data_IF_889859032296
#
_entry.id   IF_889859032296
#
_cell.length_a   1.000
_cell.length_b   1.000
_cell.length_c   1.000
_cell.angle_alpha   90.00
_cell.angle_beta   90.00
_cell.angle_gamma   90.00
#
_symmetry.space_group_name_H-M   'P 1'
#
loop_
_entity.id
_entity.type
_entity.pdbx_description
1 polymer ?
#
# COMPACT_ATOMS: atom_id res chain seq x y z
N UNK A 1 1.02 15.34 6.77
CA UNK A 1 0.72 13.49 6.65
C UNK A 1 0.24 13.35 4.77
N UNK A 2 1.61 12.45 3.82
CA UNK A 2 0.67 12.06 2.55
C UNK A 2 -0.03 10.92 2.74
N UNK A 3 -1.14 10.85 2.25
CA UNK A 3 -2.07 9.94 2.54
C UNK A 3 -2.43 9.14 1.05
N UNK A 4 -1.82 8.31 0.46
CA UNK A 4 -2.33 7.90 -0.60
C UNK A 4 -3.14 6.44 -0.88
N UNK A 5 -3.89 6.40 -1.69
CA UNK A 5 -4.78 5.08 -1.72
C UNK A 5 -5.00 4.69 -3.15
N UNK A 6 -4.53 3.79 -4.11
CA UNK A 6 -4.72 3.42 -5.61
C UNK A 6 -4.98 1.89 -5.31
N UNK A 7 -6.36 2.02 -6.18
CA UNK A 7 -6.80 1.05 -6.80
C UNK A 7 -7.07 1.16 -8.23
N UNK A 8 -6.82 -1.08 -8.66
CA UNK A 8 -6.40 -1.30 -9.79
C UNK A 8 -7.45 -2.44 -10.22
N UNK A 9 -8.15 -1.95 -11.17
CA UNK A 9 -8.96 -2.91 -12.16
C UNK A 9 -8.44 -3.20 -13.43
N UNK A 10 -8.57 -4.42 -14.20
CA UNK A 10 -8.49 -4.46 -15.81
C UNK A 10 -8.30 -3.06 -16.79
N UNK A 11 -9.10 -1.89 -16.39
CA UNK A 11 -9.33 -1.37 -17.48
C UNK A 11 -9.62 -0.08 -16.63
N UNK A 12 -9.08 -0.33 -15.48
CA UNK A 12 -8.91 1.47 -15.06
C UNK A 12 -8.43 1.60 -13.87
N UNK A 13 -6.99 2.47 -13.76
CA UNK A 13 -6.46 2.90 -12.64
C UNK A 13 -6.67 4.01 -11.72
N UNK A 14 -7.09 3.62 -10.60
CA UNK A 14 -7.53 5.01 -9.69
C UNK A 14 -6.58 5.18 -8.76
N UNK A 15 -6.20 6.33 -8.75
CA UNK A 15 -5.11 6.96 -7.54
C UNK A 15 -5.48 8.19 -6.70
N UNK A 16 -5.16 8.34 -5.47
CA UNK A 16 -5.78 9.33 -4.79
C UNK A 16 -4.78 9.83 -3.79
N UNK A 17 -4.25 10.93 -3.63
CA UNK A 17 -3.44 11.68 -2.80
C UNK A 17 -4.39 12.54 -2.01
N UNK A 18 -4.38 12.61 -0.98
CA UNK A 18 -4.72 13.59 0.46
C UNK A 18 -3.68 14.04 1.17
N UNK A 19 -3.05 15.29 1.32
CA UNK A 19 -1.89 15.92 2.12
C UNK A 19 -2.41 17.18 2.41
N UNK A 20 -1.72 18.11 3.50
CA UNK A 20 -1.41 18.99 3.49
C UNK A 20 -0.66 20.08 2.93
N UNK A 21 -0.89 21.24 1.95
CA UNK A 21 0.64 21.99 2.09
C UNK A 21 1.48 22.29 2.80
N UNK A 22 1.10 22.73 4.54
CA UNK A 22 2.00 22.62 5.49
C UNK A 22 2.59 21.70 5.41
N UNK A 23 3.97 21.46 5.26
CA UNK A 23 4.62 20.00 6.22
C UNK A 23 4.67 19.42 7.50
N UNK A 24 4.32 20.77 8.68
CA UNK A 24 4.49 20.37 9.98
C UNK A 24 3.06 20.00 10.36
N UNK A 25 2.19 20.20 9.69
CA UNK A 25 0.59 19.66 10.06
C UNK A 25 0.48 18.40 9.60
N UNK A 26 0.41 17.25 10.79
CA UNK A 26 0.02 15.92 10.52
C UNK A 26 -0.56 15.16 11.19
N UNK A 27 -1.19 14.59 11.17
CA UNK A 27 -2.37 13.43 12.03
C UNK A 27 -0.85 12.96 13.15
N UNK A 28 -1.29 13.02 14.60
CA UNK A 28 -0.66 12.15 15.54
C UNK A 28 -0.93 10.92 15.39
N UNK A 29 -1.55 10.18 14.87
CA UNK A 29 -1.29 8.57 14.81
C UNK A 29 -1.10 8.29 13.44
N UNK A 30 -0.67 6.79 12.76
CA UNK A 30 -0.88 6.46 11.87
C UNK A 30 -1.96 6.01 11.55
N UNK A 31 -3.08 5.99 12.29
CA UNK A 31 -4.32 5.41 12.29
C UNK A 31 -5.38 6.43 11.58
N UNK A 32 -5.02 7.53 12.38
CA UNK A 32 -5.76 8.53 11.81
C UNK A 32 -5.06 9.41 10.12
N UNK A 33 -3.82 8.92 10.36
CA UNK A 33 -3.14 9.62 8.96
C UNK A 33 -3.02 8.56 7.76
N UNK A 34 -3.08 7.41 7.81
CA UNK A 34 -3.13 6.22 6.77
C UNK A 34 -3.83 7.02 5.57
N UNK A 35 -3.41 6.47 4.25
CA UNK A 35 -4.20 6.57 3.26
C UNK A 35 -5.46 5.72 3.32
N UNK A 36 -5.54 4.63 3.94
CA UNK A 36 -7.07 3.78 3.83
C UNK A 36 -8.10 4.73 5.09
N UNK A 37 -7.95 5.64 5.72
CA UNK A 37 -8.65 6.88 6.37
C UNK A 37 -8.80 7.64 5.54
N UNK A 38 -8.22 8.64 5.14
CA UNK A 38 -8.14 9.25 4.21
C UNK A 38 -8.58 9.88 2.77
N UNK A 39 -7.45 9.10 1.97
CA UNK A 39 -8.00 8.95 0.79
C UNK A 39 -8.77 7.91 0.13
N UNK A 40 -8.76 6.77 0.88
CA UNK A 40 -9.58 5.67 0.17
C UNK A 40 -11.44 5.98 0.05
N UNK A 41 -11.96 6.91 0.83
CA UNK A 41 -12.78 7.21 1.34
C UNK A 41 -13.50 8.02 -0.20
N UNK A 42 -12.68 8.97 -0.76
CA UNK A 42 -12.88 9.70 -1.60
C UNK A 42 -12.58 9.00 -3.09
N UNK A 43 -11.53 8.06 -3.17
CA UNK A 43 -11.63 6.85 -4.35
C UNK A 43 -12.60 5.84 -3.68
N UNK A 44 -13.38 5.23 -3.10
CA UNK A 44 -14.20 4.91 -3.37
C UNK A 44 -15.81 5.76 -3.86
N UNK A 45 -15.67 6.93 -3.54
CA UNK A 45 -17.23 8.13 -4.04
C UNK A 45 -16.79 7.75 -5.61
N UNK A 46 -15.78 8.09 -5.63
CA UNK A 46 -15.37 8.26 -6.94
C UNK A 46 -16.01 6.57 -8.05
N UNK A 47 -14.99 5.93 -7.52
CA UNK A 47 -15.88 4.32 -8.46
C UNK A 47 -16.89 4.18 -8.23
N UNK A 48 -17.68 4.81 -7.05
CA UNK A 48 -19.17 4.15 -7.29
C UNK A 48 -20.04 5.16 -8.22
N UNK A 49 -19.30 6.60 -7.91
CA UNK A 49 -19.81 7.52 -9.30
C UNK A 49 -19.91 7.09 -10.48
N UNK A 50 -18.84 6.37 -10.72
CA UNK A 50 -18.22 5.52 -12.33
C UNK A 50 -19.34 4.61 -12.30
N UNK A 51 -19.19 3.98 -12.05
CA UNK A 51 -20.32 2.86 -12.14
C UNK A 51 -21.15 2.95 -12.08
N UNK A 52 -21.93 4.30 -11.32
CA UNK A 52 -23.31 4.06 -11.59
C UNK A 52 -23.71 5.02 -13.01
N UNK A 53 -22.92 5.77 -13.74
CA UNK A 53 -22.69 6.52 -14.41
C UNK A 53 -22.91 5.48 -16.21
N UNK A 54 -24.06 5.62 -16.73
CA UNK A 54 -24.38 4.78 -17.90
C UNK A 54 -23.73 5.08 -19.47
N UNK A 55 -23.12 6.44 -19.10
CA UNK A 55 -22.51 6.91 -20.41
C UNK A 55 -21.21 6.28 -20.28
N UNK A 56 -20.40 6.00 -19.27
CA UNK A 56 -19.08 5.52 -19.26
C UNK A 56 -18.53 4.35 -19.37
N UNK A 57 -20.18 3.38 -19.41
CA UNK A 57 -20.00 2.12 -19.91
C UNK A 57 -18.90 1.10 -19.53
N UNK A 58 -18.85 1.59 -18.11
CA UNK A 58 -17.47 0.56 -17.26
C UNK A 58 -17.94 -0.84 -16.88
N UNK A 59 -17.21 -1.89 -17.51
CA UNK A 59 -17.19 -3.05 -17.12
C UNK A 59 -16.47 -3.90 -15.66
N UNK A 60 -17.13 -2.97 -14.23
CA UNK A 60 -16.70 -3.44 -13.57
C UNK A 60 -16.96 -4.61 -13.23
N UNK A 61 -17.18 -5.82 -13.59
CA UNK A 61 -16.74 -7.30 -13.37
C UNK A 61 -16.20 -7.66 -13.99
N UNK A 62 -15.30 -7.49 -14.92
CA UNK A 62 -14.38 -7.78 -15.55
C UNK A 62 -12.81 -8.08 -14.65
N UNK A 63 -12.75 -9.49 -14.70
CA UNK A 63 -11.68 -9.99 -14.00
C UNK A 63 -10.35 -10.04 -14.76
N UNK A 64 -9.18 -9.66 -13.94
CA UNK A 64 -7.88 -9.87 -14.42
C UNK A 64 -7.22 -11.13 -15.25
N UNK A 65 -6.46 -10.81 -16.70
CA UNK A 65 -6.55 -11.98 -17.28
C UNK A 65 -5.60 -12.83 -16.60
N UNK A 66 -5.38 -14.35 -16.91
CA UNK A 66 -4.90 -14.89 -16.48
C UNK A 66 -2.91 -15.10 -17.28
N UNK A 67 -2.12 -14.75 -16.44
CA UNK A 67 -0.71 -15.10 -17.59
C UNK A 67 -0.73 -16.15 -18.62
N UNK A 68 -0.46 -16.46 -19.93
CA UNK A 68 -0.33 -17.41 -20.74
C UNK A 68 0.97 -18.08 -20.21
N UNK A 69 1.73 -17.88 -19.61
CA UNK A 69 2.93 -18.63 -19.29
C UNK A 69 2.41 -19.21 -17.64
N UNK A 70 2.52 -20.97 -17.96
CA UNK A 70 2.20 -21.58 -17.14
C UNK A 70 3.09 -21.62 -15.59
N UNK A 71 4.45 -20.81 -16.02
CA UNK A 71 4.79 -20.95 -14.84
C UNK A 71 5.06 -19.95 -13.49
N UNK A 72 4.07 -18.57 -13.81
CA UNK A 72 3.30 -17.82 -12.80
C UNK A 72 2.74 -18.48 -11.33
N UNK A 73 2.21 -20.07 -11.68
CA UNK A 73 1.34 -20.68 -10.54
C UNK A 73 2.73 -20.67 -9.54
N UNK A 74 4.33 -21.08 -10.24
CA UNK A 74 5.03 -21.35 -9.23
C UNK A 74 5.80 -20.14 -8.57
N UNK A 75 5.57 -18.78 -8.86
CA UNK A 75 5.63 -17.42 -8.57
C UNK A 75 4.71 -17.59 -7.29
N UNK A 76 3.61 -17.85 -7.34
CA UNK A 76 2.43 -18.10 -5.96
C UNK A 76 2.47 -19.09 -5.23
N UNK A 77 3.38 -20.16 -5.33
CA UNK A 77 3.70 -20.93 -4.40
C UNK A 77 4.23 -19.98 -2.95
N UNK A 78 3.20 -19.74 -1.73
CA UNK A 78 4.18 -19.40 -0.69
C UNK A 78 4.70 -20.66 -0.26
N UNK A 79 4.69 -21.89 -0.16
CA UNK A 79 5.80 -23.00 0.43
C UNK A 79 7.37 -22.97 0.05
N UNK A 80 6.97 -22.30 -1.45
CA UNK A 80 8.22 -22.28 -1.90
C UNK A 80 9.10 -21.82 -1.03
N UNK A 81 8.43 -20.19 -0.79
CA UNK A 81 9.34 -19.20 -0.25
C UNK A 81 9.24 -18.79 1.33
N UNK A 82 8.31 -19.61 2.05
CA UNK A 82 8.60 -20.19 3.52
C UNK A 82 9.72 -20.60 3.54
N UNK A 83 10.71 -19.86 4.09
CA UNK A 83 11.98 -20.82 4.48
C UNK A 83 12.28 -20.67 6.60
N UNK A 84 11.08 -19.85 7.04
CA UNK A 84 11.08 -19.87 8.50
C UNK A 84 9.92 -19.82 8.97
N UNK A 85 9.88 -19.76 10.35
CA UNK A 85 8.27 -19.67 10.38
C UNK A 85 7.77 -17.80 10.76
N UNK A 86 6.36 -17.76 10.69
CA UNK A 86 6.04 -15.96 10.60
C UNK A 86 6.77 -15.63 12.22
N UNK A 87 6.80 -16.11 13.10
CA UNK A 87 7.25 -15.58 14.07
C UNK A 87 8.75 -15.51 14.40
N UNK A 88 9.60 -16.35 13.71
CA UNK A 88 10.76 -16.23 13.47
C UNK A 88 11.35 -14.63 12.35
N UNK A 89 10.48 -14.90 11.26
CA UNK A 89 10.34 -13.64 10.25
C UNK A 89 10.13 -12.56 11.34
N UNK A 90 9.02 -12.37 12.14
CA UNK A 90 8.71 -11.13 12.45
C UNK A 90 10.29 -10.80 13.53
N UNK A 91 10.43 -11.64 14.51
CA UNK A 91 11.32 -11.49 15.39
C UNK A 91 12.80 -10.79 14.41
N UNK A 92 13.37 -11.75 13.53
CA UNK A 92 14.16 -10.83 12.21
C UNK A 92 13.81 -9.07 12.05
N UNK A 93 12.75 -9.59 11.51
CA UNK A 93 12.56 -8.23 11.19
C UNK A 93 12.44 -6.65 12.31
N UNK A 94 11.87 -7.25 13.45
CA UNK A 94 11.88 -6.40 14.57
C UNK A 94 13.42 -5.86 15.11
N UNK A 95 14.71 -7.21 15.03
CA UNK A 95 15.81 -6.83 15.12
C UNK A 95 16.52 -6.29 13.95
N UNK A 96 16.02 -6.21 12.89
CA UNK A 96 16.90 -5.22 11.97
C UNK A 96 16.49 -4.05 11.90
N UNK A 97 15.37 -3.18 12.55
CA UNK A 97 14.64 -2.13 13.01
C UNK A 97 15.52 -1.58 13.69
N UNK A 98 15.70 -2.65 14.99
CA UNK A 98 15.98 -1.79 16.27
C UNK A 98 17.60 -1.46 15.94
N UNK A 99 18.38 -2.49 14.88
CA UNK A 99 19.93 -2.24 14.62
C UNK A 99 19.55 -1.17 13.48
N UNK A 100 18.98 -1.21 12.82
CA UNK A 100 18.76 0.51 11.72
C UNK A 100 18.34 1.76 12.71
N UNK A 101 17.39 1.90 13.64
CA UNK A 101 17.00 2.84 14.54
C UNK A 101 18.26 3.44 15.46
N UNK A 102 19.14 2.39 15.95
CA UNK A 102 20.12 2.45 16.92
C UNK A 102 21.36 3.14 16.09
N UNK A 103 21.58 2.58 14.54
CA UNK A 103 22.77 3.01 13.56
C UNK A 103 22.23 4.44 13.33
N UNK A 104 20.95 4.90 12.81
CA UNK A 104 20.32 6.66 12.64
C UNK A 104 20.44 7.17 13.77
N UNK A 105 20.91 6.72 15.02
CA UNK A 105 21.18 7.63 16.54
C UNK A 105 22.51 8.01 16.13
N UNK A 106 23.23 7.33 15.92
CA UNK A 106 24.62 7.07 16.62
C UNK A 106 24.97 8.07 15.07
N UNK A 107 24.51 8.06 13.69
CA UNK A 107 24.92 9.16 12.61
C UNK A 107 24.66 10.26 13.34
N UNK A 108 23.36 10.61 13.82
CA UNK A 108 23.01 12.00 14.39
C UNK A 108 23.66 12.53 15.25
N UNK A 109 23.79 11.66 16.58
CA UNK A 109 25.16 12.09 17.34
C UNK A 109 26.60 12.51 16.97
N UNK A 110 26.95 11.40 15.83
CA UNK A 110 28.52 11.97 15.87
C UNK A 110 28.53 12.71 14.38
N UNK A 111 27.61 13.24 13.71
CA UNK A 111 27.31 14.21 12.83
C UNK A 111 27.73 16.04 13.30
N UNK A 112 27.66 16.36 14.37
CA UNK A 112 28.67 17.36 14.95
C UNK A 112 29.77 17.68 14.46
#
# INVERSE_FOLDING_TARGET
NDAWFIGITPNLVVSTWVGGDEKWVRFFTLDDGQGFTLARPVAQNFLLAIEKDPLIKLNYRKDFEVPADPSYRELLDCAKYKRITPSEERRESMQQKIQYDEFDEEFEENGE
#
